data_IF_438042303606
#
_entry.id   IF_438042303606
#
_cell.length_a   1.000
_cell.length_b   1.000
_cell.length_c   1.000
_cell.angle_alpha   90.00
_cell.angle_beta   90.00
_cell.angle_gamma   90.00
#
_symmetry.space_group_name_H-M   'P 1'
#
loop_
_entity.id
_entity.type
_entity.pdbx_description
1 polymer ?
#
# COMPACT_ATOMS: atom_id res chain seq x y z
N UNK A 1 17.60 15.55 1.49
CA UNK A 1 16.59 15.68 2.35
C UNK A 1 16.30 14.25 3.16
N UNK A 2 15.83 14.51 4.52
CA UNK A 2 15.22 12.92 5.15
C UNK A 2 14.45 12.56 4.40
N UNK A 3 14.90 11.29 4.06
CA UNK A 3 13.44 9.92 3.60
C UNK A 3 12.39 10.23 4.84
N UNK A 4 11.31 9.87 3.74
CA UNK A 4 9.91 9.34 4.61
C UNK A 4 9.80 7.85 5.24
N UNK A 5 10.98 7.09 4.25
CA UNK A 5 10.95 5.67 4.59
C UNK A 5 12.16 4.83 4.25
N UNK A 6 12.74 4.18 5.05
CA UNK A 6 14.09 3.99 4.98
C UNK A 6 14.06 2.32 5.31
N UNK A 7 14.43 1.67 4.92
CA UNK A 7 14.82 0.34 5.32
C UNK A 7 16.70 0.09 4.44
N UNK A 8 17.30 -0.10 5.68
CA UNK A 8 18.52 -0.52 5.39
C UNK A 8 19.21 -2.09 5.98
N UNK A 9 19.79 -2.48 5.12
CA UNK A 9 20.26 -4.31 5.17
C UNK A 9 19.37 -4.85 5.71
N UNK A 10 18.08 -4.68 5.75
CA UNK A 10 17.00 -5.30 6.79
C UNK A 10 17.01 -6.71 6.17
N UNK A 11 17.06 -7.77 7.36
CA UNK A 11 16.69 -8.99 7.18
C UNK A 11 15.71 -9.44 8.33
N UNK A 12 14.73 -10.60 7.73
CA UNK A 12 13.68 -10.50 8.38
C UNK A 12 13.17 -12.39 8.04
N UNK A 13 13.52 -13.59 9.03
CA UNK A 13 13.33 -15.08 9.07
C UNK A 13 12.25 -15.32 9.57
N UNK A 14 11.55 -16.39 9.05
CA UNK A 14 10.34 -16.84 10.49
C UNK A 14 10.76 -18.80 10.36
N UNK A 15 10.29 -19.37 11.38
CA UNK A 15 10.70 -20.22 11.75
C UNK A 15 8.93 -20.82 11.47
N UNK A 16 9.01 -21.88 10.42
CA UNK A 16 7.85 -22.55 9.93
C UNK A 16 7.26 -23.77 11.10
N UNK A 17 6.28 -24.44 10.92
CA UNK A 17 5.68 -25.23 11.67
C UNK A 17 6.83 -26.47 11.52
N UNK A 18 6.93 -26.76 10.90
CA UNK A 18 8.27 -28.09 11.09
C UNK A 18 9.87 -27.79 11.58
N UNK A 19 9.77 -26.30 11.66
CA UNK A 19 10.81 -25.91 12.35
C UNK A 19 12.29 -25.20 11.40
N UNK A 20 12.01 -25.46 9.69
CA UNK A 20 12.51 -24.91 9.16
C UNK A 20 12.66 -23.42 9.42
N UNK A 21 13.92 -22.53 9.02
CA UNK A 21 14.10 -21.44 8.84
C UNK A 21 13.80 -21.03 7.52
N UNK A 22 12.75 -20.02 7.28
CA UNK A 22 12.78 -19.15 5.85
C UNK A 22 13.04 -17.72 6.11
N UNK A 23 13.93 -17.45 5.13
CA UNK A 23 14.06 -16.12 5.05
C UNK A 23 13.08 -15.56 4.15
N UNK A 24 12.95 -14.66 4.70
CA UNK A 24 11.73 -13.89 3.70
C UNK A 24 12.81 -12.57 3.40
N UNK A 25 13.28 -11.62 3.67
CA UNK A 25 14.22 -10.30 3.08
C UNK A 25 15.62 -10.80 4.17
N UNK A 26 16.23 -10.40 2.72
CA UNK A 26 17.87 -10.20 3.39
C UNK A 26 18.57 -9.22 2.15
N UNK A 27 19.27 -8.77 3.29
CA UNK A 27 19.94 -7.39 2.72
C UNK A 27 19.21 -6.23 1.75
N UNK A 28 17.89 -5.88 2.34
CA UNK A 28 16.76 -5.72 1.91
C UNK A 28 17.09 -3.82 1.61
N UNK A 29 17.33 -3.40 0.80
CA UNK A 29 17.61 -1.75 0.95
C UNK A 29 16.00 -1.28 0.12
N UNK A 30 15.19 -0.19 0.70
CA UNK A 30 14.56 0.57 0.32
C UNK A 30 14.46 1.62 0.32
N UNK A 31 14.38 3.06 0.15
CA UNK A 31 14.10 4.45 0.40
C UNK A 31 12.69 4.99 -0.12
N UNK A 32 12.16 5.60 0.32
CA UNK A 32 11.08 6.61 -0.05
C UNK A 32 11.04 7.78 0.05
N UNK A 33 10.96 8.89 -0.03
CA UNK A 33 11.05 10.30 -0.38
C UNK A 33 9.54 10.62 0.42
N UNK A 34 9.90 12.15 0.94
CA UNK A 34 8.29 12.61 1.11
C UNK A 34 7.21 12.84 0.05
N UNK A 35 6.10 12.14 0.06
CA UNK A 35 5.47 12.43 -0.96
C UNK A 35 5.24 11.84 -2.13
N UNK A 36 6.28 11.01 -2.21
CA UNK A 36 6.67 9.88 -3.53
C UNK A 36 5.61 8.55 -3.36
N UNK A 37 5.25 8.46 -4.09
CA UNK A 37 4.67 6.65 -4.69
C UNK A 37 5.32 6.15 -5.12
N UNK A 38 5.76 5.50 -4.29
CA UNK A 38 6.62 4.07 -4.85
C UNK A 38 5.85 2.62 -5.02
N UNK A 39 5.96 1.84 -5.70
CA UNK A 39 5.41 0.59 -5.93
C UNK A 39 6.35 -0.38 -5.82
N UNK A 40 6.24 -1.53 -5.21
CA UNK A 40 6.71 -2.83 -4.99
C UNK A 40 6.10 -3.97 -6.11
N UNK A 41 6.73 -5.10 -6.70
CA UNK A 41 6.28 -5.85 -7.16
C UNK A 41 7.23 -6.81 -7.34
N UNK A 42 7.01 -8.05 -7.63
CA UNK A 42 7.62 -9.36 -7.35
C UNK A 42 6.97 -10.47 -7.08
N UNK A 43 7.27 -11.89 -7.42
CA UNK A 43 6.65 -13.28 -7.37
C UNK A 43 5.78 -13.33 -6.18
N UNK A 44 4.98 -13.87 -5.83
CA UNK A 44 3.99 -13.99 -4.59
C UNK A 44 4.53 -14.92 -3.45
N UNK A 45 4.09 -14.76 -2.23
CA UNK A 45 5.45 -14.70 -1.00
C UNK A 45 6.69 -14.11 -1.27
N UNK A 46 7.30 -13.58 -2.00
CA UNK A 46 8.34 -12.99 -2.25
C UNK A 46 8.73 -12.40 -0.75
N UNK A 47 8.03 -11.51 -0.21
CA UNK A 47 8.43 -10.83 1.16
C UNK A 47 7.84 -9.20 1.19
N UNK A 48 6.89 -9.08 0.06
CA UNK A 48 6.23 -7.79 0.08
C UNK A 48 5.31 -7.67 1.14
N UNK A 49 4.35 -8.14 1.62
CA UNK A 49 3.76 -7.92 3.27
C UNK A 49 4.55 -7.90 4.44
N UNK A 50 5.71 -8.60 4.42
CA UNK A 50 6.68 -8.42 5.52
C UNK A 50 7.21 -7.26 5.60
N UNK A 51 7.50 -6.78 4.22
CA UNK A 51 8.00 -5.23 4.16
C UNK A 51 7.48 -3.96 4.62
N UNK A 52 6.05 -4.48 4.59
CA UNK A 52 4.82 -3.26 4.93
C UNK A 52 4.85 -3.48 6.42
N UNK A 53 4.78 -5.00 6.92
CA UNK A 53 4.60 -4.98 8.08
C UNK A 53 5.73 -4.40 9.40
N UNK A 54 6.90 -4.24 8.47
CA UNK A 54 8.06 -3.71 9.53
C UNK A 54 8.06 -2.61 9.31
N UNK A 55 7.82 -2.08 8.37
CA UNK A 55 7.24 -0.20 7.97
C UNK A 55 6.62 0.26 9.24
N UNK A 56 5.33 -0.64 8.97
CA UNK A 56 4.15 -0.40 10.58
C UNK A 56 4.59 -0.80 11.88
N UNK A 57 5.57 -1.23 11.84
CA UNK A 57 6.29 -1.50 13.09
C UNK A 57 5.45 -2.76 13.90
N UNK A 58 4.64 -3.71 13.05
CA UNK A 58 3.88 -4.57 13.64
C UNK A 58 4.89 -5.91 13.57
N UNK A 59 6.00 -5.81 13.36
CA UNK A 59 7.04 -6.68 13.14
C UNK A 59 8.49 -5.97 13.27
N UNK A 60 9.48 -6.27 13.83
CA UNK A 60 11.20 -5.97 14.04
C UNK A 60 12.03 -6.40 12.92
N UNK A 61 13.12 -6.05 12.38
CA UNK A 61 14.03 -6.50 11.67
C UNK A 61 14.54 -7.35 12.46
N UNK A 62 15.43 -8.22 11.92
CA UNK A 62 16.46 -9.31 12.70
C UNK A 62 18.17 -8.74 12.53
N UNK A 63 18.06 -8.25 11.22
CA UNK A 63 19.14 -7.26 11.09
C UNK A 63 18.70 -6.29 10.31
N UNK A 64 20.15 -4.84 10.06
CA UNK A 64 19.57 -4.19 9.63
C UNK A 64 18.54 -2.97 10.08
N UNK A 65 18.44 -1.98 9.86
CA UNK A 65 17.29 -0.83 10.25
C UNK A 65 16.17 -0.41 9.63
N UNK A 66 15.11 -0.19 10.11
CA UNK A 66 13.82 0.48 9.79
C UNK A 66 13.61 2.16 10.59
N UNK A 67 13.56 3.14 9.83
CA UNK A 67 13.09 4.44 10.24
C UNK A 67 12.16 4.79 9.35
N UNK A 68 11.50 5.80 9.95
CA UNK A 68 10.31 6.98 9.64
C UNK A 68 11.31 8.11 9.64
N UNK A 69 11.31 8.87 8.71
CA UNK A 69 11.47 10.32 8.88
C UNK A 69 12.92 10.81 9.77
N UNK A 70 13.84 9.93 9.36
CA UNK A 70 15.33 9.65 10.26
C UNK A 70 15.36 8.37 11.80
N UNK A 71 13.41 8.99 12.49
CA UNK A 71 13.58 8.04 13.52
C UNK A 71 13.16 6.31 13.19
N UNK A 72 14.03 5.67 14.11
CA UNK A 72 14.02 4.62 14.11
C UNK A 72 12.83 3.57 14.64
N UNK A 73 11.74 2.60 14.08
CA UNK A 73 10.64 1.74 13.75
C UNK A 73 10.86 1.55 15.07
N UNK A 74 10.06 1.42 16.21
CA UNK A 74 9.97 0.35 16.84
C UNK A 74 8.73 -0.24 17.86
N UNK A 75 7.25 0.57 17.02
CA UNK A 75 6.39 -0.11 17.73
C UNK A 75 5.37 1.10 16.18
N UNK A 76 4.18 0.38 16.14
CA UNK A 76 3.39 1.27 15.79
C UNK A 76 3.24 2.71 15.59
N UNK A 77 3.17 3.42 14.37
CA UNK A 77 3.60 4.75 14.50
C UNK A 77 2.32 5.34 14.18
N UNK A 78 1.98 6.36 14.72
CA UNK A 78 0.57 7.01 14.25
C UNK A 78 0.65 7.72 12.74
N UNK A 79 1.57 8.12 12.30
CA UNK A 79 1.77 8.41 11.00
C UNK A 79 1.80 7.83 9.80
N UNK A 80 1.69 6.36 10.44
CA UNK A 80 1.34 5.35 9.26
C UNK A 80 -0.36 5.15 9.10
N UNK A 81 -0.42 5.25 7.85
CA UNK A 81 -2.29 4.58 7.42
C UNK A 81 -1.70 3.54 6.76
N UNK A 82 -2.32 2.29 7.35
CA UNK A 82 -2.67 1.11 6.28
C UNK A 82 -3.82 0.73 5.33
N UNK A 83 -3.64 0.53 4.44
CA UNK A 83 -5.02 -0.04 3.51
C UNK A 83 -4.63 -1.50 3.69
N UNK A 84 -5.13 -2.61 4.34
CA UNK A 84 -4.87 -4.01 3.95
C UNK A 84 -5.74 -4.42 2.84
N UNK A 85 -5.10 -6.05 2.17
CA UNK A 85 -5.57 -6.95 1.07
C UNK A 85 -7.34 -6.86 1.26
N UNK A 86 -7.01 -7.83 2.82
CA UNK A 86 -8.42 -7.92 3.39
C UNK A 86 -9.45 -6.44 3.96
N UNK A 87 -10.46 -6.46 3.90
CA UNK A 87 -10.98 -5.46 4.49
C UNK A 87 -11.26 -5.18 6.30
N UNK A 88 -10.61 -3.92 6.90
CA UNK A 88 -10.18 -4.13 8.21
C UNK A 88 -11.12 -3.37 8.56
N UNK A 89 -12.44 -3.35 8.20
CA UNK A 89 -13.19 -3.20 9.14
C UNK A 89 -14.05 -3.46 10.29
N UNK A 90 -14.26 -3.15 11.42
CA UNK A 90 -15.42 -3.75 12.22
C UNK A 90 -16.46 -4.01 12.09
N UNK A 91 -16.99 -5.20 11.73
CA UNK A 91 -18.03 -6.00 11.25
C UNK A 91 -19.25 -5.97 11.73
N UNK A 92 -19.23 -5.14 13.17
CA UNK A 92 -20.55 -4.82 14.15
C UNK A 92 -20.30 -3.54 13.95
N UNK A 93 -19.37 -2.42 13.50
CA UNK A 93 -20.01 -1.33 13.31
C UNK A 93 -20.52 -0.82 11.51
N UNK A 94 -21.49 0.10 11.98
CA UNK A 94 -21.63 0.88 10.85
C UNK A 94 -20.49 1.46 9.92
N UNK A 95 -20.74 2.22 8.85
CA UNK A 95 -19.58 2.98 7.80
C UNK A 95 -19.40 4.11 8.60
N UNK A 96 -20.12 5.09 9.19
CA UNK A 96 -19.80 6.32 9.99
C UNK A 96 -18.90 5.84 10.94
N UNK A 97 -19.53 4.70 11.82
CA UNK A 97 -18.68 4.14 13.53
C UNK A 97 -17.06 3.59 12.55
N UNK A 98 -17.16 3.14 11.55
CA UNK A 98 -15.76 2.42 10.94
C UNK A 98 -15.12 3.61 10.89
N UNK A 99 -15.45 4.61 9.80
CA UNK A 99 -15.18 5.84 9.55
C UNK A 99 -14.06 6.36 10.57
N UNK A 100 -15.10 6.60 11.57
CA UNK A 100 -14.27 7.67 12.86
C UNK A 100 -14.11 7.29 13.71
N UNK A 101 -13.21 5.45 14.21
CA UNK A 101 -12.84 4.82 14.73
C UNK A 101 -11.61 5.07 14.92
N UNK A 102 -10.58 5.72 14.25
CA UNK A 102 -9.37 6.64 14.10
C UNK A 102 -9.70 7.67 14.76
N UNK A 103 -9.97 8.46 14.77
CA UNK A 103 -10.19 9.95 15.72
C UNK A 103 -10.72 9.64 16.90
N UNK A 104 -11.70 8.47 16.97
CA UNK A 104 -11.67 8.33 18.35
C UNK A 104 -10.36 7.51 19.16
N UNK A 105 -10.13 6.63 18.46
CA UNK A 105 -8.81 6.28 19.36
C UNK A 105 -8.12 7.46 19.37
N UNK A 106 -8.10 8.28 18.62
CA UNK A 106 -7.01 9.27 19.44
C UNK A 106 -7.20 10.28 20.27
N UNK A 107 -8.38 9.73 20.54
CA UNK A 107 -9.30 10.50 22.32
C UNK A 107 -9.99 11.84 21.21
N UNK A 108 -10.23 12.18 19.72
CA UNK A 108 -10.83 13.46 19.06
C UNK A 108 -12.79 13.18 20.00
N UNK A 109 -12.94 14.19 20.79
CA UNK A 109 -14.24 13.67 20.68
C UNK A 109 -15.47 13.24 19.57
N UNK A 110 -16.46 12.56 20.32
CA UNK A 110 -17.49 11.52 19.05
C UNK A 110 -17.98 12.51 18.26
N UNK A 111 -18.42 13.96 18.64
CA UNK A 111 -19.22 14.87 17.92
C UNK A 111 -18.20 15.06 17.11
N UNK A 112 -16.96 15.95 16.98
CA UNK A 112 -16.20 16.22 16.12
C UNK A 112 -15.55 14.92 15.02
N UNK A 113 -15.00 13.68 15.35
CA UNK A 113 -14.92 12.41 15.03
C UNK A 113 -15.84 12.23 13.88
N UNK A 114 -17.53 12.19 14.40
CA UNK A 114 -18.38 11.80 13.41
C UNK A 114 -18.65 12.67 12.28
N UNK A 115 -18.39 14.38 12.73
CA UNK A 115 -18.59 15.37 11.97
C UNK A 115 -17.26 14.69 10.40
N UNK A 116 -16.34 15.16 10.82
CA UNK A 116 -15.03 14.53 9.89
C UNK A 116 -15.47 13.02 9.47
N UNK A 117 -15.95 12.27 9.81
CA UNK A 117 -15.95 10.71 9.46
C UNK A 117 -17.18 11.01 8.33
N UNK A 118 -18.51 12.13 8.26
CA UNK A 118 -19.41 11.89 7.21
C UNK A 118 -18.84 12.99 5.97
N UNK A 119 -17.81 13.63 6.50
CA UNK A 119 -16.95 14.57 5.36
C UNK A 119 -16.27 13.95 4.40
N UNK A 120 -15.70 12.44 4.94
CA UNK A 120 -14.75 11.43 4.04
C UNK A 120 -16.03 10.34 3.31
N UNK A 121 -17.11 10.31 4.33
CA UNK A 121 -18.01 9.19 3.65
C UNK A 121 -18.44 9.98 2.51
N UNK A 122 -18.72 11.32 2.37
CA UNK A 122 -19.16 12.04 0.95
C UNK A 122 -18.16 12.06 -0.10
N UNK A 123 -16.81 12.53 0.41
CA UNK A 123 -15.95 12.47 -0.25
C UNK A 123 -15.53 11.04 -1.04
N UNK A 124 -15.65 10.06 -0.61
CA UNK A 124 -15.15 8.57 -1.59
C UNK A 124 -16.78 8.49 -1.73
N UNK A 125 -17.41 9.34 -1.96
CA UNK A 125 -18.71 9.00 -2.55
C UNK A 125 -19.86 7.91 -1.98
N UNK A 126 -20.13 7.68 -0.88
CA UNK A 126 -20.80 7.05 0.47
C UNK A 126 -21.67 7.69 0.90
N UNK A 127 -22.20 8.96 0.41
CA UNK A 127 -23.14 9.72 1.08
C UNK A 127 -24.61 8.82 0.98
N UNK A 128 -25.38 8.64 2.23
CA UNK A 128 -26.07 7.97 2.50
C UNK A 128 -25.99 6.41 2.83
N UNK A 129 -25.10 5.82 2.89
CA UNK A 129 -24.68 4.53 3.36
C UNK A 129 -24.29 4.32 4.96
N UNK A 130 -24.07 5.72 5.85
CA UNK A 130 -23.36 5.76 6.85
C UNK A 130 -23.61 4.83 8.13
N UNK A 131 -25.42 4.78 7.62
CA UNK A 131 -25.47 3.57 8.78
C UNK A 131 -25.78 1.91 8.36
N UNK A 132 -25.19 1.93 7.37
CA UNK A 132 -24.82 0.13 6.48
C UNK A 132 -24.08 -0.09 7.23
N UNK A 133 -23.76 -1.54 7.55
CA UNK A 133 -23.05 -2.41 8.47
C UNK A 133 -22.83 -3.31 6.78
N UNK A 134 -20.95 -3.31 7.32
CA UNK A 134 -20.16 -3.59 6.26
C UNK A 134 -20.46 -5.00 4.99
N UNK A 135 -21.44 -5.73 6.03
CA UNK A 135 -21.99 -7.23 4.95
C UNK A 135 -22.89 -6.50 3.71
N UNK A 136 -23.67 -5.68 4.18
CA UNK A 136 -24.58 -4.55 3.11
C UNK A 136 -23.75 -3.88 2.33
N UNK A 137 -22.33 -4.07 2.04
CA UNK A 137 -21.49 -3.31 1.09
C UNK A 137 -21.18 -4.18 -0.34
N UNK A 138 -21.39 -3.50 -1.12
CA UNK A 138 -20.34 -4.08 -2.43
C UNK A 138 -18.89 -4.06 -1.69
N UNK A 139 -18.21 -4.73 -2.37
CA UNK A 139 -16.67 -4.69 -2.85
C UNK A 139 -15.94 -3.70 -2.88
N UNK A 140 -16.22 -2.75 -4.34
CA UNK A 140 -15.80 -1.26 -4.23
C UNK A 140 -16.22 -0.34 -2.77
N UNK A 141 -17.37 -0.11 -2.40
CA UNK A 141 -17.93 0.27 -1.57
C UNK A 141 -16.95 0.07 0.30
N UNK A 142 -17.11 -1.54 0.37
CA UNK A 142 -15.95 -1.79 1.33
C UNK A 142 -14.30 -1.05 1.16
N UNK A 143 -14.14 -1.18 -0.12
CA UNK A 143 -12.64 -0.33 -0.19
C UNK A 143 -12.82 1.26 -0.23
N UNK A 144 -13.49 1.94 -0.49
CA UNK A 144 -14.25 3.26 -0.01
C UNK A 144 -14.13 3.56 1.21
N UNK A 145 -14.88 2.67 1.91
CA UNK A 145 -15.05 3.02 3.44
C UNK A 145 -13.39 2.70 4.11
N UNK A 146 -12.71 1.65 3.66
CA UNK A 146 -10.96 1.33 3.86
C UNK A 146 -9.61 2.94 4.31
N UNK A 147 -10.21 3.11 2.34
CA UNK A 147 -9.65 4.59 1.93
C UNK A 147 -9.84 5.60 3.01
N UNK A 148 -11.34 5.78 3.48
CA UNK A 148 -12.40 6.78 4.53
C UNK A 148 -11.33 6.80 5.36
N UNK A 149 -11.94 5.93 6.09
CA UNK A 149 -10.93 5.15 7.49
C UNK A 149 -9.21 5.87 7.89
N UNK A 150 -8.46 5.04 6.24
CA UNK A 150 -7.20 5.57 6.41
C UNK A 150 -6.89 7.15 6.45
N UNK A 151 -7.05 7.77 5.21
CA UNK A 151 -6.90 9.05 5.04
C UNK A 151 -8.02 10.12 5.98
N UNK A 152 -8.51 9.85 6.92
CA UNK A 152 -8.81 10.56 8.15
C UNK A 152 -8.11 10.79 8.90
N UNK A 153 -7.23 9.85 9.09
CA UNK A 153 -6.38 10.02 10.21
C UNK A 153 -5.08 11.09 9.51
N UNK A 154 -5.28 11.30 8.65
CA UNK A 154 -3.82 12.28 7.90
C UNK A 154 -2.40 11.73 7.98
N UNK A 155 -2.64 10.12 7.49
CA UNK A 155 -1.17 9.39 7.69
C UNK A 155 -0.28 10.41 6.68
N UNK A 156 1.13 10.63 7.18
CA UNK A 156 1.84 11.12 6.52
C UNK A 156 3.40 9.69 5.98
N UNK A 157 2.58 8.49 5.66
CA UNK A 157 3.29 7.23 5.13
C UNK A 157 1.96 6.40 5.24
N UNK A 158 1.89 5.88 4.02
CA UNK A 158 0.66 4.92 3.48
C UNK A 158 1.41 4.01 2.97
N UNK A 159 0.68 2.87 3.63
CA UNK A 159 0.91 1.50 3.16
C UNK A 159 -0.08 0.54 2.66
N UNK A 160 0.06 0.33 1.56
CA UNK A 160 -1.20 -1.11 0.93
C UNK A 160 -0.90 -1.79 0.51
N UNK A 161 -1.52 -2.81 0.66
CA UNK A 161 -1.61 -4.29 0.43
C UNK A 161 -2.39 -4.96 -0.35
N UNK A 162 -1.89 -4.80 -1.89
CA UNK A 162 -3.02 -5.26 -2.88
C UNK A 162 -3.99 -4.61 -2.60
N UNK A 163 -4.42 -3.45 -2.82
CA UNK A 163 -5.82 -3.01 -2.23
C UNK A 163 -6.82 -3.15 -2.99
N UNK A 164 -6.84 -3.27 -4.40
CA UNK A 164 -7.64 -3.53 -5.43
C UNK A 164 -7.68 -4.62 -6.28
N UNK A 165 -7.19 -6.07 -5.27
CA UNK A 165 -6.84 -7.15 -5.97
C UNK A 165 -8.15 -8.16 -6.30
N UNK A 166 -9.20 -7.66 -5.52
CA UNK A 166 -10.77 -8.45 -5.03
C UNK A 166 -12.12 -7.76 -6.17
N UNK A 167 -11.47 -6.38 -6.80
CA UNK A 167 -11.96 -5.48 -7.65
C UNK A 167 -12.21 -6.32 -9.02
N UNK A 168 -12.99 -5.95 -9.50
CA UNK A 168 -13.67 -5.97 -11.18
C UNK A 168 -12.62 -4.87 -12.07
N UNK A 169 -12.52 -5.34 -12.93
CA UNK A 169 -11.92 -4.47 -13.79
C UNK A 169 -12.03 -2.14 -13.94
N UNK A 170 -13.89 -2.34 -14.25
CA UNK A 170 -14.19 -1.17 -13.87
C UNK A 170 -14.08 -0.25 -12.76
N UNK A 171 -14.82 -1.45 -11.65
CA UNK A 171 -14.40 -0.47 -10.78
C UNK A 171 -12.72 -0.40 -9.67
N UNK A 172 -11.74 -1.05 -10.32
CA UNK A 172 -10.73 -1.13 -9.73
C UNK A 172 -10.02 0.29 -10.20
N UNK A 173 -10.63 0.59 -11.38
CA UNK A 173 -10.40 1.68 -12.42
C UNK A 173 -10.11 3.48 -11.96
N UNK A 174 -12.16 2.69 -11.21
CA UNK A 174 -12.29 4.18 -10.95
C UNK A 174 -12.04 4.18 -9.44
N UNK A 175 -11.70 3.17 -8.62
CA UNK A 175 -11.00 3.18 -7.36
C UNK A 175 -9.33 3.84 -7.69
N UNK A 176 -8.50 3.53 -8.51
CA UNK A 176 -7.18 3.94 -8.67
C UNK A 176 -7.47 5.52 -9.02
N UNK A 177 -8.62 5.89 -9.64
CA UNK A 177 -8.23 7.31 -10.28
C UNK A 177 -8.97 8.30 -8.74
N UNK A 178 -9.72 7.41 -7.47
CA UNK A 178 -10.31 8.37 -6.80
C UNK A 178 -8.86 8.28 -5.47
N UNK A 179 -8.13 7.18 -5.42
CA UNK A 179 -6.82 7.09 -4.96
C UNK A 179 -6.17 8.41 -5.31
N UNK A 180 -5.83 8.37 -6.19
CA UNK A 180 -4.62 9.43 -6.63
C UNK A 180 -5.16 10.57 -6.54
N UNK A 181 -6.96 11.10 -6.37
CA UNK A 181 -7.27 12.35 -6.11
C UNK A 181 -7.20 12.57 -5.01
N UNK A 182 -7.26 11.60 -3.61
CA UNK A 182 -7.22 11.97 -2.55
C UNK A 182 -5.59 11.86 -2.31
N UNK A 183 -4.83 11.34 -2.52
CA UNK A 183 -3.06 11.24 -2.22
C UNK A 183 -2.73 12.39 -2.92
N UNK A 184 -3.46 13.20 -4.17
CA UNK A 184 -2.57 14.58 -4.46
C UNK A 184 -2.90 15.73 -3.34
N UNK A 185 -3.90 15.55 -2.72
CA UNK A 185 -4.64 16.60 -1.32
C UNK A 185 -3.61 16.46 -0.48
N UNK A 186 -2.64 15.49 -0.38
CA UNK A 186 -2.23 15.02 1.09
C UNK A 186 -0.67 14.86 1.26
N UNK A 187 -0.28 14.66 -0.53
CA UNK A 187 1.06 13.90 -0.45
C UNK A 187 1.79 13.19 0.47
N UNK A 188 1.18 12.30 1.03
CA UNK A 188 1.72 11.20 1.81
C UNK A 188 2.70 10.41 0.81
N UNK A 189 3.99 10.15 1.82
CA UNK A 189 4.64 8.99 1.06
C UNK A 189 3.94 7.54 1.27
N UNK A 190 3.88 6.85 -0.56
CA UNK A 190 3.11 5.87 -0.34
C UNK A 190 4.19 4.71 -0.62
N UNK A 191 4.01 3.10 0.01
CA UNK A 191 4.15 2.56 -0.41
C UNK A 191 3.16 1.37 -0.72
N UNK A 192 3.38 1.29 -2.29
CA UNK A 192 2.15 0.48 -2.80
C UNK A 192 2.54 -1.09 -3.30
N UNK A 193 2.21 -1.68 -2.58
CA UNK A 193 2.43 -3.24 -2.83
C UNK A 193 1.01 -3.89 -4.20
N UNK A 194 1.31 -4.69 -4.81
CA UNK A 194 0.56 -5.09 -6.05
C UNK A 194 1.56 -6.20 -6.70
N UNK A 195 0.78 -7.04 -7.57
CA UNK A 195 1.13 -7.92 -8.48
C UNK A 195 1.18 -7.86 -9.97
N UNK A 196 -0.11 -6.74 -9.59
CA UNK A 196 -0.56 -6.12 -11.50
C UNK A 196 0.80 -4.74 -11.22
N UNK A 197 0.68 -4.99 -12.55
CA UNK A 197 2.28 -4.06 -13.43
C UNK A 197 0.86 -3.13 -13.69
N UNK A 198 0.49 -2.85 -14.13
CA UNK A 198 0.11 -1.81 -15.05
C UNK A 198 -0.71 -1.12 -13.82
N UNK A 199 -1.48 -1.21 -12.68
CA UNK A 199 -1.42 -0.55 -12.00
C UNK A 199 0.05 -0.01 -11.04
N UNK A 200 1.29 -0.57 -10.90
CA UNK A 200 2.17 -0.19 -10.85
C UNK A 200 2.37 1.27 -11.02
N UNK A 201 2.73 0.90 -12.71
CA UNK A 201 2.87 1.81 -13.37
C UNK A 201 2.04 3.15 -13.33
N UNK A 202 0.90 2.53 -13.44
CA UNK A 202 -0.15 3.96 -13.82
C UNK A 202 -0.02 4.64 -12.17
N UNK A 203 0.16 4.04 -11.31
CA UNK A 203 0.21 4.96 -9.79
C UNK A 203 1.45 5.55 -8.76
N UNK A 204 2.01 5.08 -9.85
CA UNK A 204 3.49 4.90 -8.78
C UNK A 204 4.52 5.92 -9.23
N UNK A 205 5.90 6.74 -9.07
CA UNK A 205 6.34 7.14 -9.69
C UNK A 205 7.74 6.79 -9.95
N UNK A 206 8.13 5.78 -8.45
CA UNK A 206 8.96 4.62 -9.30
C UNK A 206 8.37 3.29 -8.45
N UNK A 207 8.73 2.00 -9.37
CA UNK A 207 8.56 1.11 -9.18
C UNK A 207 9.78 0.21 -8.72
N UNK A 208 9.72 -0.56 -7.99
CA UNK A 208 10.28 -1.38 -7.08
C UNK A 208 10.46 -2.79 -7.49
N UNK A 209 11.26 -3.87 -8.23
CA UNK A 209 10.83 -5.09 -8.58
C UNK A 209 12.29 -6.12 -7.60
N UNK A 210 11.17 -6.73 -7.16
CA UNK A 210 11.52 -8.02 -6.08
C UNK A 210 12.18 -9.01 -6.64
N UNK A 211 13.32 -9.74 -5.90
CA UNK A 211 13.65 -11.27 -6.33
C UNK A 211 12.61 -11.89 -5.91
N UNK A 212 13.03 -13.15 -6.54
CA UNK A 212 12.35 -13.86 -5.24
C UNK A 212 12.98 -14.10 -4.18
N UNK A 213 11.97 -15.30 -3.01
CA UNK A 213 13.07 -15.76 -1.68
C UNK A 213 14.48 -15.91 -1.48
N UNK A 214 14.86 -15.42 -0.74
CA UNK A 214 14.83 -14.81 -0.01
C UNK A 214 14.69 -12.93 -0.47
N UNK A 215 13.73 -12.32 -0.49
CA UNK A 215 13.96 -10.60 -0.98
C UNK A 215 14.55 -10.22 -1.13
N UNK A 216 15.12 -8.92 -1.90
CA UNK A 216 15.96 -7.94 -2.37
C UNK A 216 15.57 -7.21 -3.30
N UNK A 217 15.41 -5.68 -3.25
CA UNK A 217 15.45 -5.00 -4.13
C UNK A 217 16.20 -5.32 -5.38
N UNK A 218 15.68 -5.93 -6.60
CA UNK A 218 16.50 -6.18 -7.85
C UNK A 218 16.79 -4.82 -8.77
N UNK A 219 15.78 -4.15 -8.92
CA UNK A 219 15.89 -3.14 -9.56
C UNK A 219 14.87 -2.06 -9.60
N UNK A 220 15.19 -1.07 -9.47
CA UNK A 220 13.91 0.36 -9.41
C UNK A 220 13.50 1.23 -10.65
N UNK A 221 12.80 1.08 -11.18
CA UNK A 221 12.56 1.83 -12.11
C UNK A 221 11.71 3.49 -11.98
N UNK A 222 12.17 4.48 -12.14
CA UNK A 222 11.58 5.63 -12.89
C UNK A 222 10.66 5.70 -13.03
N UNK A 223 9.23 6.15 -13.17
CA UNK A 223 7.84 5.78 -13.88
C UNK A 223 7.36 8.03 -14.56
N UNK A 224 8.69 7.86 -15.43
CA UNK A 224 8.40 9.08 -16.36
C UNK A 224 7.25 9.55 -17.09
N UNK A 225 6.14 9.51 -16.29
CA UNK A 225 4.87 9.64 -16.82
C UNK A 225 4.07 11.08 -16.05
N UNK A 226 3.44 11.32 -17.14
CA UNK A 226 3.19 13.07 -16.50
C UNK A 226 1.79 12.91 -15.31
N UNK A 227 1.69 14.18 -14.62
CA UNK A 227 0.39 13.98 -13.56
C UNK A 227 0.22 15.16 -13.74
N UNK A 228 -1.30 14.86 -13.43
CA UNK A 228 -1.91 14.43 -13.24
C UNK A 228 -2.29 12.98 -14.23
N UNK A 229 -2.56 12.10 -13.65
CA UNK A 229 -2.30 10.82 -14.72
C UNK A 229 -3.68 10.69 -15.42
N UNK A 230 -4.28 10.24 -16.65
CA UNK A 230 -5.32 9.92 -17.11
C UNK A 230 -5.31 8.03 -17.25
N UNK A 231 -5.93 7.48 -16.00
CA UNK A 231 -5.83 6.03 -15.58
C UNK A 231 -6.28 5.35 -17.24
N UNK A 232 -7.33 6.05 -17.79
CA UNK A 232 -8.23 5.20 -18.63
C UNK A 232 -7.29 5.18 -20.13
N UNK A 233 -6.73 6.50 -20.43
CA UNK A 233 -5.98 6.58 -21.59
C UNK A 233 -4.37 5.86 -21.61
N UNK A 234 -3.71 6.28 -20.37
CA UNK A 234 -2.27 6.33 -20.22
C UNK A 234 -1.71 4.65 -20.71
N UNK A 235 -2.37 3.83 -20.77
CA UNK A 235 -2.52 2.32 -20.87
C UNK A 235 -1.78 1.89 -22.59
N UNK A 236 -2.40 3.58 -23.23
CA UNK A 236 -2.36 3.04 -24.60
C UNK A 236 -0.88 4.12 -24.99
N UNK A 237 -0.51 4.89 -24.53
CA UNK A 237 0.62 5.53 -24.45
C UNK A 237 1.98 4.35 -24.49
N UNK A 238 2.31 5.12 -25.80
CA UNK A 238 4.38 4.54 -26.11
C UNK A 238 5.10 4.70 -25.28
N UNK A 239 5.42 5.56 -24.09
CA UNK A 239 5.88 5.20 -22.99
C UNK A 239 5.62 4.31 -21.93
N UNK A 240 4.10 4.14 -21.63
CA UNK A 240 3.88 3.35 -20.69
C UNK A 240 4.39 1.85 -21.30
N UNK A 241 4.25 1.11 -22.36
CA UNK A 241 4.20 0.25 -23.19
C UNK A 241 5.50 -0.01 -22.83
N UNK A 242 6.67 0.78 -23.02
CA UNK A 242 7.73 0.96 -23.00
C UNK A 242 8.25 0.60 -21.75
N UNK A 243 7.83 1.68 -20.86
CA UNK A 243 8.50 1.01 -18.89
C UNK A 243 7.62 -0.09 -18.92
N UNK A 244 6.56 -0.86 -19.00
CA UNK A 244 5.89 -1.94 -18.54
C UNK A 244 6.61 -3.11 -19.26
N UNK A 245 7.75 -3.12 -20.74
CA UNK A 245 8.23 -4.11 -21.13
C UNK A 245 8.99 -3.93 -20.52
N UNK A 246 10.24 -3.48 -19.55
CA UNK A 246 11.39 -3.42 -19.13
C UNK A 246 11.29 -3.74 -18.08
N UNK A 247 10.24 -3.48 -17.19
CA UNK A 247 9.74 -4.08 -15.82
C UNK A 247 9.38 -5.01 -15.96
N UNK A 248 8.76 -5.98 -16.42
CA UNK A 248 8.25 -7.27 -17.26
C UNK A 248 9.00 -8.03 -17.22
N UNK A 249 10.78 -7.54 -17.72
CA UNK A 249 11.28 -8.56 -18.31
C UNK A 249 12.26 -8.75 -16.78
N UNK A 250 12.26 -7.61 -15.85
CA UNK A 250 12.51 -8.17 -14.83
C UNK A 250 12.04 -8.90 -13.84
N UNK A 251 11.00 -8.84 -14.00
CA UNK A 251 9.75 -9.37 -13.56
C UNK A 251 9.44 -11.15 -13.76
N UNK A 252 9.46 -11.27 -15.16
CA UNK A 252 9.56 -12.77 -15.61
C UNK A 252 10.95 -13.60 -15.35
N UNK A 253 12.25 -12.90 -15.31
CA UNK A 253 13.42 -13.51 -14.60
C UNK A 253 13.09 -14.07 -13.30
N UNK A 254 12.47 -13.07 -12.43
CA UNK A 254 12.17 -13.77 -10.95
C UNK A 254 10.98 -14.70 -10.94
N UNK A 255 9.76 -14.73 -11.75
CA UNK A 255 8.94 -15.32 -11.52
C UNK A 255 9.45 -16.81 -12.27
N UNK A 256 9.97 -16.71 -12.94
CA UNK A 256 11.15 -18.15 -13.87
C UNK A 256 12.14 -18.59 -12.57
N UNK A 257 12.92 -18.43 -11.81
CA UNK A 257 13.58 -18.50 -10.88
C UNK A 257 12.68 -19.34 -9.72
N UNK A 258 11.46 -18.25 -9.44
CA UNK A 258 10.59 -19.11 -8.53
C UNK A 258 10.04 -20.55 -8.68
N UNK A 259 9.42 -20.41 -10.09
CA UNK A 259 9.35 -21.73 -10.32
C UNK A 259 10.26 -22.68 -10.65
N UNK A 260 11.87 -22.37 -10.87
CA UNK A 260 12.49 -23.44 -10.83
C UNK A 260 12.71 -24.27 -9.18
N UNK A 261 12.35 -23.65 -8.17
CA UNK A 261 12.92 -23.52 -7.09
C UNK A 261 12.21 -24.35 -6.27
N UNK A 262 10.67 -24.71 -6.81
CA UNK A 262 9.61 -25.98 -6.80
C UNK A 262 9.39 -26.71 -7.14
#
# INVERSE_FOLDING_TARGET
MANAVELAGVARRFVTPSGDVLSALEDFDLTIAPGEFCAIVGPTGCGKSTTLGLIAGLARPQAGAVSLFDEPVRDVDRRVGFVFQQDAMFPWRNVLQNVAAGPLFRGVKREQAEAEARDWIIRVGLKGFETHLPHQLSGGMRKRVALAQTFINKPDVLLMDEPFSALDVQTRELMQEELLQLWSQNRAAVLFVTHDLDEAILLADRVAVLTTRPARVKSVHTIDLPRPRDIAHLRYDERFIEIARLISEDLREEVMRARAAH
#
